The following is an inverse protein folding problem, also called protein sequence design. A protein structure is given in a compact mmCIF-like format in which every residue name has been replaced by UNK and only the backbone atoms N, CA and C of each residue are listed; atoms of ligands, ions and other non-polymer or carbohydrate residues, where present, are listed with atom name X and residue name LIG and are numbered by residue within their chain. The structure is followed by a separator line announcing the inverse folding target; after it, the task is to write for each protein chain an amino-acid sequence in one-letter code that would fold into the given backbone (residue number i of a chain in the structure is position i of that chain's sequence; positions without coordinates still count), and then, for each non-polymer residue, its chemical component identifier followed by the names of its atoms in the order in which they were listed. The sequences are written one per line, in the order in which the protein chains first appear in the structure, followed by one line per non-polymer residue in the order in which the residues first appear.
data_IF_389827305399
#
_entry.id   IF_389827305399
#
_cell.length_a   1.000
_cell.length_b   1.000
_cell.length_c   1.000
_cell.angle_alpha   90.00
_cell.angle_beta   90.00
_cell.angle_gamma   90.00
#
_symmetry.space_group_name_H-M   'P 1'
#
loop_
_entity.id
_entity.type
_entity.pdbx_description
1 polymer ?
#
# COMPACT_ATOMS: atom_id res chain seq x y z
N UNK A 1 -11.06 -15.89 10.23
CA UNK A 1 -9.99 -14.84 9.23
C UNK A 1 -9.35 -13.96 10.70
N UNK A 2 -7.87 -14.01 10.36
CA UNK A 2 -6.81 -13.25 11.29
C UNK A 2 -6.54 -11.91 10.75
N UNK A 3 -7.35 -10.77 11.43
CA UNK A 3 -7.07 -9.15 10.87
C UNK A 3 -5.32 -9.02 11.24
N UNK A 4 -4.40 -8.68 10.73
CA UNK A 4 -2.77 -8.58 11.34
C UNK A 4 -2.94 -6.81 11.24
N UNK A 5 -3.39 -5.79 10.30
CA UNK A 5 -2.91 -4.45 9.92
C UNK A 5 -4.27 -4.08 8.99
N UNK A 6 -4.91 -2.44 10.09
CA UNK A 6 -5.35 -1.82 8.34
C UNK A 6 -4.20 -0.58 8.00
N UNK A 7 -4.01 -0.61 6.64
CA UNK A 7 -2.79 0.46 6.53
C UNK A 7 -3.93 1.37 5.99
N UNK A 8 -3.16 2.84 6.04
CA UNK A 8 -3.55 3.69 4.93
C UNK A 8 -2.51 4.05 4.12
N UNK A 9 -2.87 4.29 3.07
CA UNK A 9 -2.40 4.70 1.98
C UNK A 9 -2.34 5.81 1.59
N UNK A 10 -2.03 6.87 1.71
CA UNK A 10 -1.99 8.54 1.55
C UNK A 10 -1.17 9.14 0.13
N UNK A 11 -2.40 9.75 -0.28
CA UNK A 11 -2.04 10.06 -1.98
C UNK A 11 -1.73 11.73 -1.61
N UNK A 12 -0.77 12.05 -1.54
CA UNK A 12 -0.41 13.52 -0.83
C UNK A 12 -0.91 14.95 -1.77
N UNK A 13 -0.97 14.18 -3.30
CA UNK A 13 -1.32 15.37 -4.13
C UNK A 13 -2.85 14.86 -5.42
N UNK A 14 -3.55 14.82 -4.39
CA UNK A 14 -5.13 14.70 -4.96
C UNK A 14 -5.48 15.90 -5.73
N UNK A 15 -6.57 15.96 -5.94
CA UNK A 15 -7.51 17.17 -6.61
C UNK A 15 -8.28 17.69 -5.22
N UNK A 16 -8.51 18.93 -5.23
CA UNK A 16 -9.93 19.27 -3.92
C UNK A 16 -11.21 18.50 -4.44
N UNK A 17 -11.63 18.64 -3.12
CA UNK A 17 -13.16 17.91 -3.39
C UNK A 17 -13.53 19.32 -3.83
N UNK A 18 -14.22 19.30 -5.11
CA UNK A 18 -14.99 20.24 -5.87
C UNK A 18 -16.39 20.76 -5.20
N UNK A 19 -17.37 19.64 -4.43
CA UNK A 19 -18.31 20.34 -3.80
C UNK A 19 -18.02 20.78 -2.79
N UNK A 20 -17.04 21.10 -2.28
CA UNK A 20 -17.06 21.63 -0.99
C UNK A 20 -17.87 21.70 0.48
N UNK A 21 -18.49 20.15 0.15
CA UNK A 21 -19.55 19.83 1.24
C UNK A 21 -18.87 18.71 2.37
N UNK A 22 -17.46 18.04 1.77
CA UNK A 22 -16.84 16.62 2.47
C UNK A 22 -15.53 17.29 2.45
N UNK A 23 -14.70 16.60 3.13
CA UNK A 23 -13.43 16.25 2.98
C UNK A 23 -13.11 16.03 1.26
N UNK A 24 -11.64 15.80 1.16
CA UNK A 24 -11.68 15.41 -0.15
C UNK A 24 -10.70 13.94 0.63
N UNK A 25 -11.02 13.05 -0.11
CA UNK A 25 -10.78 11.99 -0.16
C UNK A 25 -8.95 11.86 -0.24
N UNK A 26 -8.57 11.88 0.61
CA UNK A 26 -6.73 11.37 0.71
C UNK A 26 -6.13 10.53 0.79
N UNK A 27 -7.53 8.94 0.80
CA UNK A 27 -5.92 8.06 1.81
C UNK A 27 -7.19 6.67 1.24
N UNK A 28 -6.59 5.59 0.78
CA UNK A 28 -6.89 4.55 0.37
C UNK A 28 -6.70 3.07 1.66
N UNK A 29 -7.50 2.65 1.96
CA UNK A 29 -7.45 1.13 2.67
C UNK A 29 -7.21 0.30 2.35
N UNK A 30 -5.77 -0.67 2.70
CA UNK A 30 -5.82 -2.06 2.75
C UNK A 30 -5.80 -2.72 4.02
N UNK A 31 -6.38 -3.63 3.90
CA UNK A 31 -7.03 -4.68 4.83
C UNK A 31 -5.45 -5.96 4.75
N UNK A 32 -4.98 -5.66 6.16
CA UNK A 32 -3.90 -7.10 5.84
C UNK A 32 -4.35 -7.89 6.97
N UNK A 33 -4.17 -9.31 6.02
CA UNK A 33 -4.92 -10.01 7.10
C UNK A 33 -4.42 -11.10 6.56
N UNK A 34 -4.12 -12.70 7.55
CA UNK A 34 -3.62 -13.82 7.30
C UNK A 34 -5.27 -15.26 7.01
N UNK A 35 -5.33 -15.99 6.20
CA UNK A 35 -6.20 -16.78 5.87
C UNK A 35 -6.91 -17.14 7.04
N UNK A 36 -6.23 -17.76 8.23
CA UNK A 36 -7.44 -18.16 9.56
C UNK A 36 -6.18 -18.13 10.44
N UNK A 37 -6.69 -18.39 11.91
CA UNK A 37 -5.91 -17.37 13.28
C UNK A 37 -4.97 -18.83 13.32
N UNK A 38 -4.39 -20.06 12.78
CA UNK A 38 -3.72 -20.89 12.55
C UNK A 38 -2.41 -20.24 11.88
N UNK A 39 -3.07 -19.42 10.50
CA UNK A 39 -2.20 -19.41 9.69
C UNK A 39 -0.56 -18.79 9.94
N UNK A 40 0.43 -19.06 9.77
CA UNK A 40 1.93 -18.25 10.01
C UNK A 40 1.99 -16.79 8.77
N UNK A 41 2.09 -16.04 9.54
CA UNK A 41 2.20 -14.34 8.13
C UNK A 41 3.25 -14.24 8.35
N UNK A 42 3.87 -14.64 6.81
CA UNK A 42 5.43 -13.85 7.01
C UNK A 42 5.66 -12.16 7.20
N UNK A 43 6.26 -11.96 7.75
CA UNK A 43 6.34 -10.26 7.75
C UNK A 43 7.70 -9.74 7.50
N UNK A 44 8.28 -9.70 6.15
CA UNK A 44 9.78 -9.09 6.23
C UNK A 44 9.82 -8.33 7.19
N UNK A 45 9.86 -8.19 8.28
CA UNK A 45 10.70 -7.13 9.07
C UNK A 45 11.71 -6.39 8.71
N UNK A 46 13.00 -6.59 8.15
CA UNK A 46 14.07 -6.66 7.91
C UNK A 46 14.28 -5.63 6.60
N UNK A 47 13.45 -5.83 5.92
CA UNK A 47 13.40 -4.92 4.85
C UNK A 47 12.16 -3.74 4.53
N UNK A 48 11.46 -3.80 5.90
CA UNK A 48 10.94 -3.27 5.69
C UNK A 48 11.15 -1.94 6.90
N UNK A 49 12.33 -2.30 7.61
CA UNK A 49 13.12 -0.92 8.55
C UNK A 49 14.08 -0.50 7.88
N UNK A 50 15.05 -1.59 6.65
CA UNK A 50 15.47 -0.95 5.45
C UNK A 50 14.88 0.77 4.62
N UNK A 51 13.62 -0.20 4.41
CA UNK A 51 12.51 0.74 3.71
C UNK A 51 12.40 2.30 4.00
N UNK A 52 12.36 2.01 5.21
CA UNK A 52 11.61 3.25 6.09
C UNK A 52 13.20 3.76 7.00
N UNK A 53 14.30 3.45 6.43
CA UNK A 53 15.36 5.22 6.97
C UNK A 53 15.75 4.45 8.70
N UNK A 54 16.00 3.05 8.48
CA UNK A 54 16.37 2.19 9.87
C UNK A 54 15.20 2.30 10.94
N UNK A 55 14.03 2.63 10.39
CA UNK A 55 13.63 2.92 11.88
C UNK A 55 11.60 1.72 11.37
N UNK A 56 11.37 1.43 12.32
CA UNK A 56 9.94 0.26 12.07
C UNK A 56 9.16 1.11 11.10
N UNK A 57 8.41 0.47 9.98
CA UNK A 57 7.55 0.97 8.92
C UNK A 57 6.06 0.81 9.76
N UNK A 58 5.29 1.78 9.37
CA UNK A 58 4.22 2.39 9.79
C UNK A 58 2.87 2.24 8.99
N UNK A 59 1.83 2.32 9.49
CA UNK A 59 0.63 1.50 8.75
C UNK A 59 -0.23 3.11 8.11
N UNK A 60 0.48 4.25 7.86
CA UNK A 60 0.64 5.51 7.16
C UNK A 60 1.60 5.35 6.04
N UNK A 61 1.19 5.03 5.07
CA UNK A 61 1.99 4.92 3.76
C UNK A 61 1.74 5.82 3.25
N UNK A 62 2.82 7.07 2.67
CA UNK A 62 2.86 8.41 1.74
C UNK A 62 2.99 7.96 0.32
N UNK A 63 2.37 7.21 -0.60
CA UNK A 63 2.86 6.92 -1.60
C UNK A 63 2.01 8.03 -2.86
N UNK A 64 2.59 7.88 -3.92
CA UNK A 64 1.75 8.97 -4.91
C UNK A 64 1.18 8.21 -6.23
N UNK A 65 0.40 8.53 -6.56
CA UNK A 65 -0.63 7.65 -7.21
C UNK A 65 0.50 7.22 -8.95
N UNK A 66 -0.40 6.73 -9.71
CA UNK A 66 0.51 5.82 -10.63
C UNK A 66 0.25 7.40 -11.39
N UNK A 67 2.14 7.95 -12.38
CA UNK A 67 2.08 8.45 -12.57
C UNK A 67 1.95 7.81 -14.44
N UNK A 68 2.28 8.88 -15.33
CA UNK A 68 2.21 8.22 -17.05
C UNK A 68 2.90 7.56 -17.27
N UNK A 69 4.44 7.22 -17.08
CA UNK A 69 5.29 6.20 -17.23
C UNK A 69 4.86 4.68 -17.01
N UNK A 70 4.28 4.71 -15.76
CA UNK A 70 3.54 3.42 -15.54
C UNK A 70 2.15 2.58 -16.34
N UNK A 71 1.89 3.39 -16.66
CA UNK A 71 0.78 3.69 -17.98
C UNK A 71 1.05 3.20 -19.01
N UNK A 72 1.63 1.72 -19.53
CA UNK A 72 2.61 1.42 -20.18
C UNK A 72 1.57 0.31 -21.41
N UNK A 73 0.55 0.14 -20.95
CA UNK A 73 -0.93 -0.79 -21.58
C UNK A 73 -2.06 0.07 -21.58
N UNK A 74 -2.07 1.39 -21.60
CA UNK A 74 -3.34 2.41 -21.67
C UNK A 74 -3.57 2.93 -20.25
N UNK A 75 -5.11 3.37 -20.42
CA UNK A 75 -5.23 4.38 -19.13
C UNK A 75 -6.37 3.61 -18.39
N UNK A 76 -5.80 3.09 -17.47
CA UNK A 76 -6.98 2.01 -16.85
C UNK A 76 -7.29 2.89 -15.30
N UNK A 77 -8.61 3.58 -15.17
CA UNK A 77 -8.97 4.23 -14.43
C UNK A 77 -8.43 4.20 -12.86
N UNK A 78 -8.13 3.06 -12.81
CA UNK A 78 -8.08 2.77 -10.64
C UNK A 78 -6.93 1.87 -11.27
N UNK A 79 -6.37 2.05 -12.17
CA UNK A 79 -4.85 1.45 -11.74
C UNK A 79 -3.95 1.99 -10.49
N UNK A 80 -3.43 0.52 -9.84
CA UNK A 80 -2.08 0.86 -8.93
C UNK A 80 -0.80 1.41 -8.63
N UNK A 81 0.02 2.26 -8.00
CA UNK A 81 1.50 2.49 -8.52
C UNK A 81 1.86 1.72 -8.08
N UNK A 82 2.90 1.09 -8.97
CA UNK A 82 3.84 0.14 -8.82
C UNK A 82 4.73 -0.12 -7.67
N UNK A 83 5.09 1.09 -6.94
CA UNK A 83 5.84 0.93 -5.70
C UNK A 83 5.12 1.08 -4.46
N UNK A 84 3.70 0.81 -4.55
CA UNK A 84 2.71 0.20 -3.97
C UNK A 84 3.10 -0.60 -3.98
N UNK A 85 2.69 -1.84 -5.21
CA UNK A 85 2.51 -3.10 -4.89
C UNK A 85 3.52 -4.00 -4.80
N UNK A 86 5.27 -3.24 -4.88
CA UNK A 86 6.43 -3.61 -4.60
C UNK A 86 6.51 -3.44 -3.16
N UNK A 87 6.24 -2.73 -2.40
CA UNK A 87 5.77 -2.78 -0.90
C UNK A 87 5.52 -3.87 -0.03
N UNK A 88 4.14 -4.33 -0.76
CA UNK A 88 3.44 -5.32 0.00
C UNK A 88 3.88 -6.43 -0.53
N UNK A 89 4.49 -6.80 -2.31
CA UNK A 89 4.96 -7.95 -2.28
C UNK A 89 6.65 -8.08 -1.37
N UNK A 90 7.38 -7.13 -1.09
CA UNK A 90 8.62 -7.11 -0.28
C UNK A 90 7.92 -7.35 1.15
N UNK A 91 6.92 -7.19 2.22
CA UNK A 91 6.58 -7.34 2.93
C UNK A 91 6.05 -8.50 3.71
N UNK A 92 5.70 -8.81 2.61
CA UNK A 92 4.59 -10.28 2.73
C UNK A 92 4.94 -11.71 1.85
N UNK A 93 5.88 -11.56 1.16
CA UNK A 93 6.72 -12.67 -0.03
C UNK A 93 8.26 -13.42 0.74
N UNK A 94 8.59 -14.48 0.17
CA UNK A 94 9.94 -14.43 0.01
C UNK A 94 9.93 -14.51 -1.52
N UNK A 95 11.57 -14.72 -2.21
CA UNK A 95 11.99 -14.62 -3.46
C UNK A 95 11.58 -16.08 -3.47
N UNK A 96 10.77 -15.77 -4.88
CA UNK A 96 10.26 -17.56 -5.51
C UNK A 96 8.97 -17.99 -4.80
N UNK A 97 8.41 -17.41 -3.50
CA UNK A 97 7.38 -17.53 -3.46
C UNK A 97 5.81 -17.24 -4.52
N UNK A 98 5.04 -17.73 -4.64
CA UNK A 98 3.62 -17.76 -5.57
C UNK A 98 2.71 -17.20 -4.30
#
# INVERSE_FOLDING_TARGET
MKILNDIAWEKPNLPPNLSCRYFTHSTETIIWAAKNHYSKHFFNYEEMKKLNYVKQMRTVWTIQPPNGDEKIFGKHPTQKPLKLLERIILASTKKNEL
#
